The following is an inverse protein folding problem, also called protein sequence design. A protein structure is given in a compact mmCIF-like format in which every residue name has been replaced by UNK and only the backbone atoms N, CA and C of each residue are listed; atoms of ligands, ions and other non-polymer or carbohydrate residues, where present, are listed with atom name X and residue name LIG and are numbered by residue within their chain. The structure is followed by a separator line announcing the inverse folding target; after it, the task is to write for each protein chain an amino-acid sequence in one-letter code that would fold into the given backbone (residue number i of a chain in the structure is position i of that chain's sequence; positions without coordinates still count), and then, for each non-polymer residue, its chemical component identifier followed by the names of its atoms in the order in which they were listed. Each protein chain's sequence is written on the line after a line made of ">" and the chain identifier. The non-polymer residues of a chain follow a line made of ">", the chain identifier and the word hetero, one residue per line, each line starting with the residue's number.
data_IF_379878036645
#
_entry.id   IF_379878036645
#
_cell.length_a   1.000
_cell.length_b   1.000
_cell.length_c   1.000
_cell.angle_alpha   90.00
_cell.angle_beta   90.00
_cell.angle_gamma   90.00
#
_symmetry.space_group_name_H-M   'P 1'
#
loop_
_entity.id
_entity.type
_entity.pdbx_description
1 polymer ?
#
# COMPACT_ATOMS: atom_id res chain seq x y z
N UNK A 1 -54.81 48.30 -29.17
CA UNK A 1 -54.35 48.35 -27.85
C UNK A 1 -54.30 47.55 -26.83
N UNK A 2 -53.55 46.29 -25.95
CA UNK A 2 -53.56 45.86 -25.55
C UNK A 2 -52.83 44.26 -26.03
N UNK A 3 -51.83 43.46 -26.59
CA UNK A 3 -51.61 42.51 -25.89
C UNK A 3 -50.13 42.22 -25.13
N UNK A 4 -50.07 42.68 -23.80
CA UNK A 4 -49.56 41.74 -22.95
C UNK A 4 -48.52 40.88 -23.25
N UNK A 5 -47.48 41.26 -22.75
CA UNK A 5 -45.82 40.89 -22.64
C UNK A 5 -45.89 39.41 -21.78
N UNK A 6 -45.82 37.94 -22.71
CA UNK A 6 -45.05 36.87 -21.72
C UNK A 6 -44.32 36.69 -21.22
N UNK A 7 -43.52 37.14 -20.46
CA UNK A 7 -42.48 36.69 -20.06
C UNK A 7 -42.15 35.08 -19.50
N UNK A 8 -41.94 34.19 -21.17
CA UNK A 8 -40.97 33.14 -20.38
C UNK A 8 -40.17 32.88 -19.69
N UNK A 9 -40.31 32.65 -18.52
CA UNK A 9 -39.00 32.53 -17.36
C UNK A 9 -37.96 31.03 -17.70
N UNK A 10 -37.37 31.36 -18.23
CA UNK A 10 -36.32 30.14 -18.62
C UNK A 10 -36.23 29.40 -17.28
N UNK A 11 -36.69 27.85 -16.97
CA UNK A 11 -35.97 27.51 -15.68
C UNK A 11 -35.16 26.62 -16.12
N UNK A 12 -33.83 27.08 -16.18
CA UNK A 12 -32.62 25.94 -16.55
C UNK A 12 -32.31 25.27 -14.87
N UNK A 13 -32.80 24.46 -14.78
CA UNK A 13 -32.70 23.41 -13.50
C UNK A 13 -31.21 23.39 -13.50
N UNK A 14 -30.24 24.11 -13.36
CA UNK A 14 -29.10 23.64 -13.15
C UNK A 14 -28.78 22.94 -11.94
N UNK A 15 -29.08 21.54 -11.49
CA UNK A 15 -28.46 20.50 -10.83
C UNK A 15 -26.87 21.53 -10.63
N UNK A 16 -27.13 21.79 -9.53
CA UNK A 16 -26.03 21.75 -8.64
C UNK A 16 -25.91 20.84 -8.08
N UNK A 17 -24.90 19.72 -8.08
CA UNK A 17 -24.51 18.56 -7.32
C UNK A 17 -23.50 19.82 -6.14
N UNK A 18 -24.24 19.63 -4.97
CA UNK A 18 -23.60 20.13 -3.79
C UNK A 18 -22.59 18.77 -3.57
N UNK A 19 -20.97 19.40 -4.24
CA UNK A 19 -20.22 18.96 -3.19
C UNK A 19 -20.37 18.75 -2.08
N UNK A 20 -20.79 17.76 -1.14
CA UNK A 20 -20.57 17.71 -0.09
C UNK A 20 -18.95 17.84 0.53
N UNK A 21 -18.52 18.79 0.78
CA UNK A 21 -17.23 19.32 1.60
C UNK A 21 -17.33 18.85 2.44
N UNK A 22 -17.83 17.47 2.82
CA UNK A 22 -17.29 16.84 4.15
C UNK A 22 -15.93 16.25 4.04
N UNK A 23 -15.08 16.62 5.10
CA UNK A 23 -13.54 15.94 5.61
C UNK A 23 -13.62 14.61 5.80
N UNK A 24 -14.93 13.81 4.98
CA UNK A 24 -14.89 12.36 5.59
C UNK A 24 -13.97 11.58 4.07
N UNK A 25 -12.61 11.77 4.19
CA UNK A 25 -11.58 10.97 3.61
C UNK A 25 -12.34 9.50 3.56
N UNK A 26 -12.34 9.17 2.51
CA UNK A 26 -13.28 7.63 1.87
C UNK A 26 -12.74 6.46 2.96
N UNK A 27 -13.50 5.79 3.99
CA UNK A 27 -13.01 4.63 4.85
C UNK A 27 -12.21 3.64 4.37
N UNK A 28 -12.41 3.06 3.09
CA UNK A 28 -11.29 2.77 2.34
C UNK A 28 -9.53 3.28 2.40
N UNK A 29 -9.44 4.12 2.00
CA UNK A 29 -8.27 4.77 2.51
C UNK A 29 -8.09 4.47 3.92
N UNK A 30 -8.55 4.62 4.83
CA UNK A 30 -7.92 4.22 6.52
C UNK A 30 -7.83 2.42 6.47
N UNK A 31 -9.12 2.10 6.20
CA UNK A 31 -9.19 0.93 6.76
C UNK A 31 -8.73 -0.20 5.86
N UNK A 32 -8.55 0.63 4.26
CA UNK A 32 -7.92 -0.36 3.46
C UNK A 32 -9.01 -1.42 2.96
N UNK A 33 -7.92 -2.35 2.04
CA UNK A 33 -9.31 -3.34 0.89
C UNK A 33 -8.52 -4.43 1.34
N UNK A 34 -9.85 -5.66 1.58
CA UNK A 34 -9.50 -6.72 1.98
C UNK A 34 -9.22 -8.13 0.44
N UNK A 35 -9.68 -7.50 -0.58
CA UNK A 35 -9.82 -8.08 -1.78
C UNK A 35 -8.69 -7.98 -2.83
N UNK A 36 -8.68 -9.50 -3.57
CA UNK A 36 -6.80 -9.56 -3.54
C UNK A 36 -7.12 -8.59 -5.32
N UNK A 37 -5.77 -7.77 -5.63
CA UNK A 37 -6.09 -6.92 -5.82
C UNK A 37 -6.95 -5.79 -5.73
N UNK A 38 -7.63 -5.55 -5.24
CA UNK A 38 -8.53 -4.39 -4.57
C UNK A 38 -8.20 -3.21 -4.16
N UNK A 39 -8.04 -1.68 -4.69
CA UNK A 39 -8.09 -0.55 -4.09
C UNK A 39 -8.69 -0.14 -3.62
N UNK A 40 -8.20 1.00 -2.87
CA UNK A 40 -9.43 2.41 -2.30
C UNK A 40 -9.38 3.21 -3.62
N UNK A 41 -10.50 3.19 -4.51
CA UNK A 41 -10.50 4.01 -5.69
C UNK A 41 -11.48 5.66 -4.83
N UNK A 42 -10.30 6.69 -4.65
CA UNK A 42 -10.83 7.79 -4.46
C UNK A 42 -12.11 8.56 -5.06
N UNK A 43 -12.07 8.14 -6.12
CA UNK A 43 -13.35 8.86 -6.57
C UNK A 43 -14.65 8.38 -6.23
N UNK A 44 -14.98 7.11 -5.71
CA UNK A 44 -16.10 6.39 -5.50
C UNK A 44 -16.10 6.06 -4.05
N UNK A 45 -14.68 6.29 -3.35
CA UNK A 45 -14.85 5.61 -1.99
C UNK A 45 -14.96 4.53 -1.35
N UNK A 46 -14.52 3.72 -2.39
CA UNK A 46 -15.16 2.36 -2.33
C UNK A 46 -14.22 1.07 -2.74
N UNK A 47 -13.42 0.09 -2.36
CA UNK A 47 -13.00 -0.78 -3.29
C UNK A 47 -13.00 -1.29 -4.23
N UNK A 48 -12.01 -1.54 -5.02
CA UNK A 48 -12.33 -2.21 -6.33
C UNK A 48 -11.22 -2.75 -6.62
N UNK A 49 -11.24 -3.45 -7.61
CA UNK A 49 -10.27 -4.30 -8.84
C UNK A 49 -10.18 -3.22 -9.83
N UNK A 50 -9.29 -3.41 -10.67
CA UNK A 50 -8.98 -3.19 -12.13
C UNK A 50 -10.49 -3.62 -13.05
N UNK A 51 -11.15 -3.25 -13.89
CA UNK A 51 -12.19 -3.41 -14.72
C UNK A 51 -11.27 -4.20 -16.03
N UNK A 52 -10.26 -3.65 -16.15
CA UNK A 52 -9.48 -4.42 -17.45
C UNK A 52 -8.11 -4.37 -17.64
N UNK A 53 -7.74 -4.87 -18.59
CA UNK A 53 -5.95 -5.29 -18.31
C UNK A 53 -5.11 -3.93 -18.72
N UNK A 54 -5.93 -3.06 -18.85
CA UNK A 54 -5.16 -1.80 -19.16
C UNK A 54 -5.33 -1.02 -17.97
N UNK A 55 -6.62 -0.89 -17.20
CA UNK A 55 -6.53 -0.02 -15.87
C UNK A 55 -5.94 -0.33 -14.80
N UNK A 56 -4.93 0.32 -14.22
CA UNK A 56 -4.11 0.33 -13.17
C UNK A 56 -4.12 1.29 -11.71
N UNK A 57 -4.12 1.05 -10.63
CA UNK A 57 -4.17 1.83 -9.71
C UNK A 57 -3.07 2.84 -9.60
N UNK A 58 -3.24 3.95 -9.18
CA UNK A 58 -2.28 4.75 -8.84
C UNK A 58 -2.05 5.49 -7.28
N UNK A 59 -1.15 4.36 -6.66
CA UNK A 59 -1.63 4.58 -4.84
C UNK A 59 -0.81 6.53 -4.89
N UNK A 60 -0.38 6.94 -5.60
CA UNK A 60 -0.27 8.72 -5.52
C UNK A 60 -1.27 9.25 -5.06
N UNK A 61 -2.05 8.81 -6.07
CA UNK A 61 -3.95 9.48 -6.21
C UNK A 61 -4.59 9.27 -5.57
N UNK A 62 -4.67 7.99 -5.56
CA UNK A 62 -5.73 6.93 -5.26
C UNK A 62 -6.75 6.73 -6.06
N UNK A 63 -6.14 6.60 -7.39
CA UNK A 63 -6.85 6.18 -8.55
C UNK A 63 -6.65 5.72 -9.48
N UNK A 64 -7.61 4.42 -9.67
CA UNK A 64 -7.49 3.56 -11.45
C UNK A 64 -7.25 4.51 -12.20
N UNK A 65 -6.16 4.19 -13.42
CA UNK A 65 -6.40 4.98 -14.37
C UNK A 65 -5.61 4.20 -16.02
N UNK A 66 -5.67 4.63 -17.11
CA UNK A 66 -5.74 3.43 -17.65
C UNK A 66 -3.91 4.11 -18.31
N UNK A 67 -3.25 2.89 -17.81
CA UNK A 67 -1.97 2.87 -17.91
C UNK A 67 -1.08 3.07 -16.77
N UNK A 68 0.21 3.35 -16.98
CA UNK A 68 1.00 4.52 -15.54
C UNK A 68 1.94 5.67 -16.43
N UNK A 69 1.83 6.37 -15.28
CA UNK A 69 2.25 7.35 -15.41
C UNK A 69 4.36 7.35 -16.25
N UNK A 70 4.95 7.81 -16.55
CA UNK A 70 6.02 7.68 -17.44
C UNK A 70 7.10 7.06 -15.86
N UNK A 71 7.73 5.65 -16.54
CA UNK A 71 8.51 5.23 -15.58
C UNK A 71 7.71 4.49 -14.25
N UNK A 72 6.17 3.95 -14.67
CA UNK A 72 5.95 3.28 -14.10
C UNK A 72 5.45 2.40 -15.41
N UNK A 73 5.31 0.98 -14.60
CA UNK A 73 4.64 -0.21 -15.10
C UNK A 73 3.60 -0.79 -14.49
N UNK A 74 2.10 -0.96 -15.23
CA UNK A 74 1.14 -1.80 -14.65
C UNK A 74 1.81 -3.18 -14.25
N UNK A 75 1.49 -3.11 -13.20
CA UNK A 75 2.32 -4.52 -12.37
C UNK A 75 1.53 -5.35 -11.83
N UNK A 76 0.14 -5.94 -11.95
CA UNK A 76 -0.90 -6.41 -10.87
C UNK A 76 -1.68 -5.81 -10.84
N UNK A 77 -2.15 -5.20 -11.90
CA UNK A 77 -3.35 -4.20 -11.70
C UNK A 77 -2.71 -3.01 -10.83
N UNK A 78 -1.22 -2.68 -10.16
CA UNK A 78 -0.64 -1.11 -9.97
C UNK A 78 0.46 -0.63 -10.06
N UNK A 79 0.13 0.91 -10.61
CA UNK A 79 1.50 1.56 -10.65
C UNK A 79 2.54 1.45 -9.89
N UNK A 80 3.82 0.71 -10.61
CA UNK A 80 4.91 0.72 -9.74
C UNK A 80 6.01 0.56 -10.89
N UNK A 81 7.09 1.00 -10.36
CA UNK A 81 8.32 1.40 -10.98
C UNK A 81 8.76 -0.43 -11.82
N UNK A 82 9.55 -0.24 -12.56
CA UNK A 82 10.37 -1.50 -12.71
C UNK A 82 10.78 -1.81 -12.76
N UNK A 83 10.99 -2.10 -11.34
CA UNK A 83 12.11 -3.18 -10.86
C UNK A 83 12.18 -4.04 -10.22
N UNK A 84 12.41 -5.39 -10.82
CA UNK A 84 12.96 -6.84 -10.14
C UNK A 84 13.19 -6.26 -8.58
N UNK A 85 12.58 -7.25 -8.04
CA UNK A 85 12.80 -7.17 -6.48
C UNK A 85 14.21 -7.33 -6.13
N UNK A 86 14.96 -6.26 -5.87
CA UNK A 86 16.37 -6.63 -5.39
C UNK A 86 16.82 -7.76 -4.88
N UNK A 87 15.60 -8.02 -4.21
CA UNK A 87 15.67 -9.30 -2.81
C UNK A 87 15.55 -10.81 -3.62
N UNK A 88 15.45 -10.86 -5.43
CA UNK A 88 15.54 -11.80 -5.84
C UNK A 88 14.37 -13.19 -5.50
N UNK A 89 13.23 -12.29 -5.25
CA UNK A 89 11.84 -13.53 -5.01
C UNK A 89 10.92 -13.40 -6.04
N UNK A 90 10.55 -14.66 -5.95
CA UNK A 90 9.44 -15.18 -7.23
C UNK A 90 8.17 -14.95 -7.02
N UNK A 91 7.71 -14.95 -5.95
CA UNK A 91 6.37 -14.82 -5.60
C UNK A 91 5.79 -12.82 -5.50
N UNK A 92 5.60 -12.22 -6.76
CA UNK A 92 5.37 -10.78 -6.49
C UNK A 92 3.69 -10.33 -6.18
N UNK A 93 3.08 -11.17 -5.44
CA UNK A 93 1.62 -10.78 -5.35
C UNK A 93 1.47 -9.87 -3.99
N UNK A 94 0.63 -8.77 -4.39
CA UNK A 94 0.55 -8.07 -2.97
C UNK A 94 -0.51 -8.67 -2.19
N UNK A 95 0.01 -8.50 -1.10
CA UNK A 95 -0.97 -8.99 0.00
C UNK A 95 -1.23 -7.73 1.18
N UNK A 96 -1.90 -7.88 1.93
CA UNK A 96 -2.92 -7.50 2.95
C UNK A 96 -1.62 -7.00 4.10
N UNK A 97 -2.05 -6.29 4.27
CA UNK A 97 -0.95 -5.73 6.09
C UNK A 97 -0.46 -6.86 6.96
N UNK A 98 0.54 -7.31 6.90
CA UNK A 98 1.15 -8.70 7.47
C UNK A 98 0.89 -9.74 7.06
N UNK A 99 0.54 -10.01 5.80
CA UNK A 99 0.44 -11.03 4.83
C UNK A 99 1.37 -11.06 3.90
N UNK A 100 2.19 -12.21 3.63
CA UNK A 100 3.36 -12.20 2.76
C UNK A 100 3.19 -12.84 1.87
N UNK A 101 3.53 -13.12 0.25
CA UNK A 101 3.33 -14.61 -0.22
C UNK A 101 4.99 -15.45 -0.88
N UNK A 102 5.42 -16.27 -0.29
CA UNK A 102 6.29 -17.11 -0.28
C UNK A 102 6.86 -17.68 -1.64
N UNK A 103 8.32 -17.80 -1.86
CA UNK A 103 8.87 -17.73 -3.33
C UNK A 103 7.84 -19.24 -3.49
N UNK A 104 8.01 -19.48 -4.84
CA UNK A 104 6.99 -20.47 -5.44
C UNK A 104 5.75 -20.51 -4.73
N UNK A 105 5.21 -19.83 -4.06
CA UNK A 105 3.40 -19.69 -3.95
C UNK A 105 2.68 -18.55 -4.52
N UNK A 106 1.27 -18.73 -4.95
CA UNK A 106 0.45 -17.75 -5.43
C UNK A 106 -0.62 -17.43 -4.54
N UNK A 107 -0.14 -17.61 -2.82
CA UNK A 107 -0.94 -16.86 -2.08
C UNK A 107 -0.27 -16.46 -0.99
N UNK A 108 -1.39 -15.33 -0.54
CA UNK A 108 -0.56 -14.99 0.54
C UNK A 108 -1.02 -15.33 2.07
N UNK A 109 -0.15 -15.64 3.23
CA UNK A 109 -0.59 -16.07 4.26
C UNK A 109 0.48 -15.04 5.51
N UNK A 110 -0.20 -15.11 6.78
CA UNK A 110 0.67 -15.02 7.24
C UNK A 110 1.32 -15.59 8.28
N UNK A 111 1.80 -15.49 9.43
CA UNK A 111 2.08 -16.27 10.66
C UNK A 111 1.44 -17.94 10.74
N UNK A 112 1.71 -19.03 10.92
CA UNK A 112 1.16 -19.97 11.18
C UNK A 112 1.55 -20.12 13.12
N UNK A 113 2.15 -19.42 13.56
CA UNK A 113 2.60 -19.61 14.82
C UNK A 113 3.41 -18.34 15.40
N UNK A 114 3.61 -18.02 16.67
CA UNK A 114 4.03 -16.95 16.96
C UNK A 114 5.73 -16.51 17.13
N UNK A 115 6.27 -16.03 16.84
CA UNK A 115 7.53 -16.13 16.28
C UNK A 115 7.84 -16.59 14.97
N UNK A 116 7.43 -16.51 14.27
CA UNK A 116 7.13 -16.97 12.86
C UNK A 116 7.08 -15.90 11.93
N UNK A 117 8.32 -15.19 11.29
CA UNK A 117 8.41 -13.95 10.83
C UNK A 117 8.74 -14.45 9.20
N UNK A 118 8.36 -13.33 8.23
CA UNK A 118 8.89 -13.32 6.84
C UNK A 118 10.23 -12.66 6.42
N UNK A 119 10.96 -13.24 6.06
CA UNK A 119 12.34 -13.10 5.79
C UNK A 119 12.35 -12.54 3.91
N UNK A 120 12.59 -11.39 4.04
CA UNK A 120 12.84 -10.61 2.76
C UNK A 120 13.53 -11.16 1.40
N UNK A 121 14.77 -11.65 2.98
CA UNK A 121 16.50 -11.94 1.73
C UNK A 121 16.14 -13.27 1.11
N UNK A 122 15.25 -14.52 1.72
CA UNK A 122 15.12 -15.75 1.39
C UNK A 122 13.49 -16.01 0.87
N UNK A 123 12.24 -14.97 0.76
CA UNK A 123 11.10 -15.10 0.89
C UNK A 123 10.29 -16.07 1.06
N UNK A 124 10.51 -16.62 2.47
CA UNK A 124 10.11 -17.13 3.21
C UNK A 124 9.75 -17.10 4.82
N UNK A 125 8.69 -17.82 5.16
CA UNK A 125 8.57 -17.24 6.64
C UNK A 125 9.23 -18.38 7.31
N UNK A 126 9.97 -17.78 8.62
CA UNK A 126 10.75 -18.59 9.43
C UNK A 126 10.64 -18.51 10.95
N UNK A 127 11.80 -19.27 11.98
CA UNK A 127 11.58 -18.90 13.04
C UNK A 127 12.22 -17.87 13.41
N UNK A 128 11.94 -17.11 13.86
CA UNK A 128 12.15 -15.58 14.20
C UNK A 128 13.14 -14.94 13.05
N UNK A 129 13.90 -13.72 13.82
CA UNK A 129 14.72 -13.40 12.49
C UNK A 129 16.42 -13.22 12.64
N UNK A 130 17.14 -13.55 11.54
CA UNK A 130 18.43 -12.96 11.72
C UNK A 130 18.71 -12.19 12.78
N UNK A 131 20.18 -12.35 13.45
CA UNK A 131 20.58 -11.07 14.18
C UNK A 131 20.77 -9.57 13.45
N UNK A 132 20.46 -8.66 14.39
CA UNK A 132 20.21 -7.80 13.72
C UNK A 132 19.11 -7.33 13.18
N UNK A 133 18.22 -8.49 13.16
CA UNK A 133 16.88 -8.03 12.39
C UNK A 133 16.02 -7.93 13.67
N UNK A 134 14.59 -7.55 13.58
CA UNK A 134 12.99 -7.77 14.48
C UNK A 134 12.38 -8.12 13.32
N UNK A 135 11.17 -9.11 14.29
CA UNK A 135 10.05 -9.31 13.80
C UNK A 135 9.31 -8.24 13.85
N UNK A 136 8.70 -7.58 12.98
CA UNK A 136 8.30 -6.19 12.82
C UNK A 136 6.70 -6.73 11.89
N UNK A 137 5.50 -6.31 12.56
CA UNK A 137 4.41 -6.71 11.65
C UNK A 137 4.72 -7.97 10.50
N UNK A 138 4.71 -8.73 11.00
CA UNK A 138 5.39 -10.27 10.38
C UNK A 138 6.24 -10.22 10.09
N UNK A 139 7.30 -9.32 9.72
CA UNK A 139 8.15 -9.10 8.56
C UNK A 139 9.87 -8.79 9.28
N UNK A 140 10.60 -9.56 8.95
CA UNK A 140 12.28 -9.04 9.63
C UNK A 140 12.38 -7.90 9.10
N UNK A 141 12.71 -6.80 9.79
CA UNK A 141 13.25 -5.12 9.42
C UNK A 141 14.42 -5.21 10.22
N UNK A 142 15.27 -4.39 9.67
CA UNK A 142 16.69 -4.07 9.91
C UNK A 142 16.56 -2.86 11.48
N UNK A 143 16.53 -3.14 12.67
CA UNK A 143 16.95 -2.16 13.42
C UNK A 143 17.88 -0.80 13.43
N UNK A 144 17.92 -0.53 12.01
CA UNK A 144 19.08 0.70 12.07
C UNK A 144 18.29 1.84 12.57
N UNK A 145 17.82 1.76 13.76
CA UNK A 145 17.72 2.64 14.93
C UNK A 145 19.57 3.35 14.68
N UNK A 146 19.93 4.37 14.03
CA UNK A 146 21.41 4.95 13.85
C UNK A 146 21.53 5.67 15.61
N UNK A 147 21.33 4.74 16.51
CA UNK A 147 22.34 5.31 17.42
C UNK A 147 24.21 5.42 17.16
N UNK A 148 24.41 6.44 17.01
CA UNK A 148 25.44 7.55 16.92
C UNK A 148 26.12 6.84 18.17
N UNK A 149 26.51 5.68 18.49
CA UNK A 149 27.32 4.90 20.06
C UNK A 149 28.80 5.65 19.50
N UNK A 150 29.17 6.49 19.60
CA UNK A 150 30.73 6.78 19.16
C UNK A 150 30.89 5.75 20.48
N UNK A 151 32.09 4.51 19.49
CA UNK A 151 32.75 3.81 20.66
C UNK A 151 33.84 4.44 20.87
N UNK A 152 33.83 4.39 22.21
CA UNK A 152 35.51 4.82 23.07
C UNK A 152 35.24 3.96 24.00
N UNK A 153 36.15 2.77 23.83
CA UNK A 153 36.90 1.86 24.44
C UNK A 153 36.93 0.76 25.28
N UNK A 154 37.03 -0.38 25.22
CA UNK A 154 37.42 -1.36 26.25
C UNK A 154 38.66 -1.05 26.34
N UNK A 155 38.66 -1.22 27.74
CA UNK A 155 39.97 -1.36 28.69
C UNK A 155 39.81 -1.97 29.99
N UNK A 156 39.44 -3.75 30.18
CA UNK A 156 39.83 -4.03 30.77
C UNK A 156 41.02 -4.18 31.82
N UNK A 157 40.86 -3.85 33.13
CA UNK A 157 42.21 -4.68 33.96
C UNK A 157 40.98 -4.56 34.83
N UNK A 158 41.22 -6.25 35.25
CA UNK A 158 40.68 -6.71 36.69
C UNK A 158 42.30 -6.57 37.83
N UNK A 159 41.73 -6.14 38.58
CA UNK A 159 42.73 -6.54 40.05
C UNK A 159 42.49 -6.57 41.38
N UNK A 160 41.25 -7.24 42.05
CA UNK A 160 41.13 -7.42 42.99
C UNK A 160 42.66 -7.57 44.23
N UNK A 161 42.57 -7.04 45.22
CA UNK A 161 42.97 -7.62 46.40
C UNK A 161 43.45 -6.36 47.54
#
# INVERSE_FOLDING_TARGET
>A
MKISILSTVLAANLCLAVATSGSDEPVCLTEGCDGTREYCDGSIGECRAAQNDTECYNATIALFQDGCDAGYECIDDLCRVSADPVDGRTCKILCSAGKYCENGSTKCRGPSYDGECFNLATGFFEDGCDDGFYCSFNKCVDVSLDDDDDSTASTTTSAST
#
